data_IF_008498338313
#
_entry.id   IF_008498338313
#
_cell.length_a   1.000
_cell.length_b   1.000
_cell.length_c   1.000
_cell.angle_alpha   90.00
_cell.angle_beta   90.00
_cell.angle_gamma   90.00
#
_symmetry.space_group_name_H-M   'P 1'
#
loop_
_entity.id
_entity.type
_entity.pdbx_description
1 polymer ?
#
# COMPACT_ATOMS: atom_id res chain seq x y z
N UNK A 1 -27.46 -3.11 7.69
CA UNK A 1 -26.78 -3.76 5.92
C UNK A 1 -27.03 -2.93 5.00
N UNK A 2 -25.61 -1.41 5.10
CA UNK A 2 -26.01 -0.79 4.16
C UNK A 2 -25.99 -1.80 2.57
N UNK A 3 -27.15 -2.13 1.68
CA UNK A 3 -26.80 -2.41 0.47
C UNK A 3 -26.94 -0.98 -0.74
N UNK A 4 -26.35 -1.19 -1.61
CA UNK A 4 -26.66 0.03 -2.64
C UNK A 4 -27.66 0.84 -2.53
N UNK A 5 -28.04 1.90 -2.54
CA UNK A 5 -29.20 2.52 -2.77
C UNK A 5 -29.61 2.73 -4.08
N UNK A 6 -30.94 2.32 -4.16
CA UNK A 6 -31.97 1.82 -5.90
C UNK A 6 -31.58 3.25 -6.40
N UNK A 7 -31.50 3.38 -7.81
CA UNK A 7 -31.72 4.94 -8.22
C UNK A 7 -33.35 5.08 -8.88
N UNK A 8 -33.58 6.40 -8.43
CA UNK A 8 -35.05 6.58 -8.92
C UNK A 8 -35.17 5.70 -10.07
N UNK A 9 -34.36 5.81 -11.38
CA UNK A 9 -35.03 5.39 -12.65
C UNK A 9 -34.97 3.67 -12.71
N UNK A 10 -34.35 3.08 -11.52
CA UNK A 10 -34.93 1.84 -11.28
C UNK A 10 -36.36 1.43 -10.90
N UNK A 11 -36.78 1.94 -11.17
CA UNK A 11 -38.13 2.22 -9.82
C UNK A 11 -39.20 1.18 -11.07
N UNK A 12 -39.99 0.34 -10.59
CA UNK A 12 -41.41 -0.30 -12.04
C UNK A 12 -42.22 0.70 -12.47
N UNK A 13 -42.26 2.35 -12.22
CA UNK A 13 -42.77 3.14 -12.93
C UNK A 13 -41.87 4.56 -13.00
N UNK A 14 -40.59 4.62 -13.53
CA UNK A 14 -39.59 5.51 -13.50
C UNK A 14 -40.15 6.84 -13.80
N UNK A 15 -39.65 7.86 -13.51
CA UNK A 15 -39.62 8.85 -14.48
C UNK A 15 -38.73 9.12 -15.73
N UNK A 16 -38.94 9.50 -16.63
CA UNK A 16 -38.48 9.54 -17.54
C UNK A 16 -37.13 9.53 -17.87
N UNK A 17 -36.96 11.15 -17.50
CA UNK A 17 -35.60 11.60 -16.86
C UNK A 17 -34.39 10.77 -16.59
N UNK A 18 -34.79 10.38 -14.92
CA UNK A 18 -34.42 9.46 -14.56
C UNK A 18 -33.98 7.98 -15.02
N UNK A 19 -35.07 7.77 -15.48
CA UNK A 19 -34.83 6.19 -16.60
C UNK A 19 -33.99 6.98 -17.75
N UNK A 20 -34.04 7.52 -18.43
CA UNK A 20 -32.92 7.63 -19.14
C UNK A 20 -30.98 8.13 -18.58
N UNK A 21 -31.29 8.26 -17.11
CA UNK A 21 -29.62 8.76 -16.92
C UNK A 21 -29.37 7.12 -16.51
N UNK A 22 -30.42 6.52 -15.52
CA UNK A 22 -29.42 5.07 -15.30
C UNK A 22 -29.51 4.29 -16.54
N UNK A 23 -30.38 4.56 -17.52
CA UNK A 23 -29.54 3.88 -18.62
C UNK A 23 -28.31 4.10 -19.22
N UNK A 24 -28.36 5.61 -19.04
CA UNK A 24 -27.16 6.01 -19.64
C UNK A 24 -25.56 5.23 -18.58
N UNK A 25 -25.85 5.11 -17.59
CA UNK A 25 -25.16 4.56 -16.76
C UNK A 25 -24.68 3.15 -16.94
N UNK A 26 -25.86 2.86 -17.24
CA UNK A 26 -25.58 0.91 -17.50
C UNK A 26 -25.25 0.82 -18.95
N UNK A 27 -25.13 1.75 -19.80
CA UNK A 27 -24.47 1.38 -21.19
C UNK A 27 -23.07 1.94 -20.90
N UNK A 28 -22.97 3.02 -20.17
CA UNK A 28 -21.36 3.21 -19.83
C UNK A 28 -20.52 2.01 -19.26
N UNK A 29 -21.01 1.44 -18.82
CA UNK A 29 -20.30 0.54 -17.74
C UNK A 29 -20.28 -0.78 -18.87
N UNK A 30 -21.37 -0.70 -19.40
CA UNK A 30 -21.08 -2.08 -20.77
C UNK A 30 -20.08 -1.59 -22.11
N UNK A 31 -19.96 -0.66 -22.28
CA UNK A 31 -18.74 -0.02 -23.10
C UNK A 31 -17.26 -0.57 -22.54
N UNK A 32 -16.96 -0.05 -21.17
CA UNK A 32 -16.04 -0.53 -20.41
C UNK A 32 -15.95 -1.67 -20.14
N UNK A 33 -16.69 -2.42 -20.47
CA UNK A 33 -16.57 -4.15 -20.53
C UNK A 33 -16.56 -4.28 -21.68
N UNK A 34 -17.06 -4.26 -22.97
CA UNK A 34 -16.13 -3.88 -24.12
C UNK A 34 -14.88 -3.66 -24.54
N UNK A 35 -14.91 -2.70 -24.29
CA UNK A 35 -12.84 -1.84 -24.39
C UNK A 35 -12.40 -3.01 -23.67
N UNK A 36 -12.10 -3.29 -22.16
CA UNK A 36 -11.33 -4.10 -21.70
C UNK A 36 -11.44 -5.56 -22.48
N UNK A 37 -12.34 -5.93 -22.99
CA UNK A 37 -12.51 -7.55 -23.61
C UNK A 37 -11.70 -7.32 -25.30
N UNK A 38 -11.72 -6.09 -25.24
CA UNK A 38 -10.90 -5.50 -26.93
C UNK A 38 -9.67 -5.75 -26.60
N UNK A 39 -9.29 -4.82 -25.58
CA UNK A 39 -8.15 -4.56 -25.12
C UNK A 39 -7.56 -6.15 -24.83
N UNK A 40 -7.95 -7.16 -24.36
CA UNK A 40 -7.84 -7.93 -23.92
C UNK A 40 -7.03 -9.64 -25.11
N UNK A 41 -7.94 -8.85 -26.40
CA UNK A 41 -8.37 -9.81 -27.67
C UNK A 41 -6.90 -8.84 -28.76
N UNK A 42 -6.79 -8.01 -28.37
CA UNK A 42 -5.78 -7.28 -28.82
C UNK A 42 -4.00 -7.92 -28.58
N UNK A 43 -3.40 -7.86 -29.64
CA UNK A 43 -2.00 -8.87 -29.36
C UNK A 43 -1.31 -7.73 -28.63
N UNK A 44 -0.80 -7.61 -27.31
CA UNK A 44 0.44 -7.16 -27.01
C UNK A 44 1.44 -6.49 -28.43
N UNK A 45 1.33 -4.91 -28.61
CA UNK A 45 2.29 -4.84 -29.89
C UNK A 45 3.70 -5.40 -29.30
N UNK A 46 4.32 -5.79 -30.40
CA UNK A 46 5.75 -6.21 -30.24
C UNK A 46 6.69 -4.86 -29.62
N UNK A 47 7.02 -5.16 -28.81
CA UNK A 47 8.10 -4.46 -27.58
C UNK A 47 9.24 -3.95 -28.57
N UNK A 48 9.66 -2.71 -28.52
CA UNK A 48 10.31 -1.96 -29.23
C UNK A 48 11.55 -2.68 -28.88
N UNK A 49 12.44 -2.76 -29.83
CA UNK A 49 13.95 -3.33 -29.33
C UNK A 49 14.87 -2.65 -28.65
N UNK A 50 14.46 -1.45 -28.42
CA UNK A 50 15.22 -0.72 -27.41
C UNK A 50 15.24 -1.36 -26.41
N UNK A 51 13.61 -1.57 -25.70
CA UNK A 51 13.62 -2.02 -24.53
C UNK A 51 13.89 -3.28 -24.18
N UNK A 52 14.17 -4.28 -25.18
CA UNK A 52 14.25 -5.69 -25.57
C UNK A 52 16.16 -5.88 -24.79
N UNK A 53 16.58 -4.67 -25.43
CA UNK A 53 18.14 -4.50 -25.21
C UNK A 53 18.53 -4.32 -23.82
N UNK A 54 17.73 -3.44 -23.06
CA UNK A 54 18.21 -3.24 -21.69
C UNK A 54 17.69 -4.34 -20.74
N UNK A 55 16.34 -4.63 -21.25
CA UNK A 55 16.50 -6.18 -19.96
C UNK A 55 17.51 -7.49 -20.17
N UNK A 56 18.08 -7.50 -21.57
CA UNK A 56 19.13 -8.53 -21.38
C UNK A 56 20.56 -8.37 -20.59
N UNK A 57 20.49 -6.81 -20.37
CA UNK A 57 21.90 -6.35 -20.19
C UNK A 57 21.90 -6.44 -18.68
N UNK A 58 21.61 -5.81 -18.18
CA UNK A 58 21.15 -6.05 -16.16
C UNK A 58 21.77 -7.28 -15.82
N UNK A 59 21.65 -8.52 -16.22
CA UNK A 59 22.09 -9.62 -15.55
C UNK A 59 23.47 -9.91 -16.00
N UNK A 60 24.77 -9.15 -16.20
CA UNK A 60 26.08 -9.74 -16.43
C UNK A 60 27.16 -8.94 -15.60
N UNK A 61 26.43 -7.90 -14.68
CA UNK A 61 27.29 -7.15 -13.34
C UNK A 61 27.66 -8.28 -12.54
N UNK A 62 28.96 -8.95 -11.97
CA UNK A 62 28.54 -9.36 -10.30
C UNK A 62 30.24 -9.59 -10.45
N UNK A 63 30.97 -8.48 -9.53
CA UNK A 63 32.10 -8.29 -9.04
C UNK A 63 33.21 -9.61 -8.34
N UNK A 64 34.33 -9.47 -8.39
CA UNK A 64 34.86 -10.23 -8.26
C UNK A 64 36.01 -10.20 -6.97
N UNK A 65 34.98 -10.05 -5.61
CA UNK A 65 36.14 -9.59 -4.55
C UNK A 65 37.17 -10.55 -4.13
N UNK A 66 38.34 -9.83 -4.08
CA UNK A 66 39.51 -10.65 -3.83
C UNK A 66 39.73 -10.84 -2.59
N UNK A 67 39.43 -11.92 -1.61
CA UNK A 67 39.55 -12.22 0.11
C UNK A 67 41.06 -12.03 0.34
N UNK A 68 41.96 -10.89 0.77
CA UNK A 68 43.44 -11.25 1.62
C UNK A 68 43.07 -11.47 2.30
N UNK A 69 43.54 -12.82 3.21
CA UNK A 69 43.60 -13.53 4.11
C UNK A 69 45.35 -12.69 4.74
N UNK A 70 44.71 -12.19 6.02
CA UNK A 70 46.18 -11.20 6.73
C UNK A 70 46.33 -12.93 7.42
N UNK A 71 47.75 -13.05 7.27
CA UNK A 71 48.44 -14.29 8.44
C UNK A 71 48.54 -13.46 9.27
N UNK A 72 48.14 -14.50 10.59
CA UNK A 72 48.36 -13.89 12.13
C UNK A 72 49.97 -14.40 12.50
N UNK A 73 51.01 -13.23 12.52
CA UNK A 73 52.19 -13.94 13.19
C UNK A 73 52.62 -14.05 14.22
N UNK A 74 53.16 -14.80 14.79
CA UNK A 74 53.33 -15.10 16.60
C UNK A 74 54.75 -14.18 16.62
N UNK A 75 54.08 -12.72 17.00
CA UNK A 75 55.04 -11.99 17.96
C UNK A 75 55.61 -12.42 19.14
N UNK A 76 57.20 -12.81 19.19
CA UNK A 76 57.53 -12.77 20.34
C UNK A 76 57.16 -11.63 21.29
N UNK A 77 56.83 -11.61 22.05
CA UNK A 77 57.02 -10.41 23.03
C UNK A 77 57.85 -10.92 23.88
N UNK A 78 59.27 -9.62 24.17
CA UNK A 78 60.14 -9.52 24.69
C UNK A 78 59.52 -9.43 25.99
N UNK A 79 60.07 -9.94 27.05
CA UNK A 79 60.08 -9.57 28.55
C UNK A 79 60.16 -8.09 28.94
N UNK A 80 59.17 -7.30 29.36
CA UNK A 80 59.25 -5.90 29.68
C UNK A 80 60.26 -5.36 30.46
N UNK A 81 61.21 -4.98 30.52
CA UNK A 81 62.13 -4.31 32.04
C UNK A 81 61.01 -3.73 32.56
N UNK A 82 61.64 -3.94 34.11
CA UNK A 82 61.14 -3.43 35.06
C UNK A 82 61.32 -1.96 35.30
N UNK A 83 59.91 -1.31 34.71
CA UNK A 83 60.22 0.56 34.85
C UNK A 83 60.39 0.75 36.15
N UNK A 84 61.36 1.68 36.87
CA UNK A 84 61.41 2.24 37.97
C UNK A 84 60.74 3.03 38.54
N UNK A 85 60.34 3.43 39.48
CA UNK A 85 59.49 3.63 40.54
C UNK A 85 59.41 5.03 40.76
N UNK A 86 60.45 5.92 40.48
CA UNK A 86 60.08 7.30 40.03
C UNK A 86 59.49 7.69 38.13
N UNK A 87 60.00 7.13 37.09
CA UNK A 87 59.04 6.49 36.28
C UNK A 87 57.66 6.28 36.10
N UNK A 88 57.42 5.51 37.14
CA UNK A 88 55.96 4.99 37.14
C UNK A 88 55.23 6.19 38.30
N UNK A 89 55.91 6.21 39.01
CA UNK A 89 55.03 7.65 39.61
C UNK A 89 54.65 9.10 38.70
N UNK A 90 56.08 9.29 38.10
CA UNK A 90 55.90 10.28 37.10
C UNK A 90 54.55 9.93 35.87
N UNK A 91 54.34 8.76 35.46
CA UNK A 91 53.59 8.49 34.71
C UNK A 91 52.00 8.19 35.16
N UNK A 92 52.34 8.08 36.53
CA UNK A 92 50.81 7.79 37.32
C UNK A 92 50.15 9.42 37.54
N UNK A 93 51.09 10.10 38.02
CA UNK A 93 51.01 11.64 38.03
C UNK A 93 50.47 12.23 36.25
N UNK A 94 50.94 11.72 35.36
CA UNK A 94 50.77 11.96 34.26
C UNK A 94 49.00 11.64 33.71
N UNK A 95 48.90 10.22 34.03
CA UNK A 95 47.63 9.95 33.42
C UNK A 95 46.40 10.83 34.38
N UNK A 96 47.13 11.34 35.30
CA UNK A 96 45.73 11.46 36.28
C UNK A 96 45.38 12.99 35.77
N UNK A 97 46.61 13.40 35.33
CA UNK A 97 46.59 15.16 34.92
C UNK A 97 45.91 15.08 33.74
N UNK A 98 45.80 14.04 32.70
CA UNK A 98 45.51 13.99 31.52
C UNK A 98 43.88 13.76 31.82
N UNK A 99 43.55 12.56 33.12
CA UNK A 99 42.13 12.24 33.04
C UNK A 99 41.68 12.88 33.38
N UNK A 100 41.80 14.35 34.43
CA UNK A 100 41.19 15.61 34.92
C UNK A 100 40.80 16.20 33.68
N UNK A 101 42.06 16.69 32.65
CA UNK A 101 41.69 17.53 31.71
C UNK A 101 40.66 17.27 30.56
N UNK A 102 40.85 15.60 30.91
CA UNK A 102 39.47 15.57 29.38
C UNK A 102 38.00 15.26 30.35
N UNK A 103 38.14 15.10 31.55
CA UNK A 103 36.92 15.43 32.40
C UNK A 103 36.38 16.90 32.47
N UNK A 104 37.46 17.75 32.11
CA UNK A 104 36.96 19.28 31.51
C UNK A 104 36.75 19.24 30.61
N UNK A 105 37.24 18.93 29.47
CA UNK A 105 36.63 18.93 28.32
C UNK A 105 35.11 18.14 28.17
N UNK A 106 35.06 17.08 28.31
CA UNK A 106 33.63 16.70 28.69
C UNK A 106 32.74 17.34 29.06
N UNK A 107 32.73 18.04 30.35
CA UNK A 107 32.11 19.38 31.25
C UNK A 107 31.64 20.03 30.09
N UNK A 108 32.77 20.85 29.44
CA UNK A 108 32.67 21.96 28.40
C UNK A 108 31.76 21.62 27.20
N UNK A 109 32.06 20.23 26.73
CA UNK A 109 31.14 19.72 25.60
C UNK A 109 30.05 19.37 25.71
N UNK A 110 29.40 18.99 27.47
CA UNK A 110 28.18 18.97 27.87
C UNK A 110 27.72 20.24 27.99
N UNK A 111 27.85 21.29 28.68
CA UNK A 111 27.60 22.49 28.62
C UNK A 111 26.86 23.50 27.77
N UNK A 112 27.39 23.39 26.51
CA UNK A 112 27.49 23.52 24.94
C UNK A 112 26.15 22.55 24.46
N UNK A 113 26.28 21.62 24.60
CA UNK A 113 24.88 20.51 24.21
C UNK A 113 23.63 21.35 25.06
N UNK A 114 23.96 21.31 26.29
CA UNK A 114 22.75 22.39 26.92
C UNK A 114 22.12 23.21 26.53
N UNK A 115 22.72 24.21 25.77
CA UNK A 115 22.04 25.11 24.93
C UNK A 115 21.25 24.66 23.78
N UNK A 116 22.06 23.58 23.15
CA UNK A 116 21.43 23.03 22.15
C UNK A 116 19.79 22.32 22.20
N UNK A 117 19.83 21.76 23.43
CA UNK A 117 18.18 21.18 23.95
C UNK A 117 17.21 21.94 23.77
N UNK A 118 17.46 23.23 24.27
CA UNK A 118 16.35 24.42 24.35
C UNK A 118 16.09 24.55 22.71
N UNK A 119 16.83 24.76 22.00
CA UNK A 119 16.58 24.77 20.28
C UNK A 119 16.09 23.48 19.91
N UNK A 120 16.56 22.80 19.99
CA UNK A 120 15.79 20.97 19.70
C UNK A 120 14.67 21.13 20.11
N UNK A 121 14.39 21.40 21.27
CA UNK A 121 12.48 21.36 21.61
C UNK A 121 11.84 22.11 21.35
N UNK A 122 12.23 23.39 20.98
CA UNK A 122 11.29 24.45 20.11
C UNK A 122 11.28 23.90 18.54
N UNK A 123 12.29 23.03 18.52
CA UNK A 123 12.01 22.68 16.82
C UNK A 123 11.03 21.00 16.67
N UNK A 124 10.84 20.41 17.79
CA UNK A 124 10.44 19.14 17.95
C UNK A 124 8.76 19.76 18.48
N UNK A 125 8.80 20.54 19.36
CA UNK A 125 7.21 20.98 19.45
C UNK A 125 6.55 21.86 18.05
N UNK A 126 7.24 22.58 17.12
CA UNK A 126 6.76 23.40 16.09
C UNK A 126 6.52 22.19 15.08
N UNK A 127 6.99 20.77 14.56
CA UNK A 127 7.22 19.56 14.17
C UNK A 127 5.69 19.03 14.88
N UNK A 128 5.81 18.63 16.14
CA UNK A 128 4.44 18.39 16.62
C UNK A 128 3.34 18.86 16.22
N UNK A 129 3.20 20.52 16.62
CA UNK A 129 1.89 20.88 16.09
C UNK A 129 1.77 20.97 14.43
N UNK A 130 2.59 20.87 13.38
CA UNK A 130 2.68 20.54 12.26
C UNK A 130 2.17 19.32 11.57
N UNK A 131 2.52 18.87 12.71
CA UNK A 131 1.98 16.99 12.47
C UNK A 131 0.49 16.94 12.90
N UNK A 132 0.10 17.77 13.90
CA UNK A 132 -1.36 17.29 14.71
C UNK A 132 -2.00 17.67 13.44
N UNK A 133 -1.72 19.33 13.01
CA UNK A 133 -2.50 19.82 12.20
C UNK A 133 -2.93 19.25 11.21
N UNK A 134 -1.75 18.29 10.76
CA UNK A 134 -1.91 17.34 9.07
C UNK A 134 -2.80 16.57 9.33
N UNK A 135 -2.70 15.73 10.68
CA UNK A 135 -3.70 14.70 11.20
C UNK A 135 -4.98 14.80 11.02
N UNK A 136 -5.38 16.50 11.65
CA UNK A 136 -6.06 17.27 11.60
C UNK A 136 -7.43 17.39 10.59
N UNK A 137 -6.56 17.92 9.20
CA UNK A 137 -6.85 17.76 7.85
C UNK A 137 -6.96 16.49 7.82
N UNK A 138 -6.33 15.87 7.68
CA UNK A 138 -6.42 13.96 7.20
C UNK A 138 -8.15 13.58 7.79
N UNK A 139 -8.12 13.72 9.24
CA UNK A 139 -9.36 13.51 9.86
C UNK A 139 -10.47 14.20 9.04
N UNK A 140 -10.56 15.75 8.95
CA UNK A 140 -11.41 16.50 8.03
C UNK A 140 -12.08 15.69 6.86
N UNK A 141 -10.77 15.70 5.87
CA UNK A 141 -10.77 14.89 4.75
C UNK A 141 -11.58 13.79 4.65
N UNK A 142 -11.31 12.64 5.37
CA UNK A 142 -11.88 11.81 5.75
C UNK A 142 -13.33 11.45 5.62
N UNK A 143 -13.42 12.60 7.03
CA UNK A 143 -15.12 12.82 7.31
C UNK A 143 -16.03 13.41 6.30
N UNK A 144 -15.01 14.19 5.59
CA UNK A 144 -15.79 15.14 4.62
C UNK A 144 -16.38 13.67 3.32
N UNK A 145 -14.88 13.08 3.17
CA UNK A 145 -15.59 11.87 2.00
C UNK A 145 -16.35 11.15 2.56
N UNK A 146 -16.34 10.73 3.79
CA UNK A 146 -17.41 9.51 3.79
C UNK A 146 -18.75 10.46 4.61
N UNK A 147 -19.55 11.61 4.66
CA UNK A 147 -20.08 12.07 4.43
C UNK A 147 -21.12 12.38 3.10
N UNK A 148 -19.69 12.72 2.34
CA UNK A 148 -20.26 12.93 0.56
C UNK A 148 -20.71 11.42 -0.07
N UNK A 149 -20.07 10.67 0.38
CA UNK A 149 -19.79 9.16 -0.27
C UNK A 149 -20.29 7.76 1.09
N UNK A 150 -21.10 7.82 1.26
CA UNK A 150 -21.82 7.05 2.53
C UNK A 150 -21.39 5.45 2.00
N UNK A 151 -21.31 4.72 3.16
CA UNK A 151 -21.04 3.53 2.68
C UNK A 151 -22.01 2.45 1.61
N UNK A 152 -21.19 1.77 0.85
CA UNK A 152 -22.40 1.27 -0.19
C UNK A 152 -22.91 2.23 -1.43
N UNK A 153 -22.43 3.53 -0.93
CA UNK A 153 -22.76 4.89 -2.80
C UNK A 153 -21.74 4.16 -3.74
N UNK A 154 -22.33 4.43 -4.77
CA UNK A 154 -22.05 3.93 -5.94
C UNK A 154 -21.16 2.77 -6.34
N UNK A 155 -21.61 1.92 -5.41
CA UNK A 155 -21.33 0.49 -5.57
C UNK A 155 -20.59 -0.06 -7.31
N UNK A 156 -21.63 -0.03 -7.78
CA UNK A 156 -21.77 -0.33 -9.48
C UNK A 156 -20.55 0.15 -9.98
N UNK A 157 -20.29 1.12 -9.96
CA UNK A 157 -19.45 1.73 -10.92
C UNK A 157 -18.11 1.43 -10.37
N UNK A 158 -18.08 1.45 -8.74
CA UNK A 158 -16.61 1.36 -8.17
C UNK A 158 -16.35 0.21 -8.53
N UNK A 159 -16.68 -0.97 -9.01
CA UNK A 159 -16.83 -2.65 -9.59
C UNK A 159 -16.84 -2.95 -10.70
N UNK A 160 -17.34 -1.72 -11.44
CA UNK A 160 -17.10 -1.94 -12.87
C UNK A 160 -15.72 -1.55 -13.42
N UNK A 161 -15.37 -0.23 -12.71
CA UNK A 161 -14.07 0.13 -12.88
C UNK A 161 -12.90 -0.75 -12.11
N UNK A 162 -13.14 -1.38 -10.97
CA UNK A 162 -12.23 -2.50 -10.76
C UNK A 162 -12.16 -3.76 -11.94
N UNK A 163 -13.01 -4.04 -12.20
CA UNK A 163 -12.82 -5.60 -13.36
C UNK A 163 -14.32 -5.35 -13.87
N UNK A 164 -13.87 -4.76 -14.95
CA UNK A 164 -15.00 -4.55 -16.49
C UNK A 164 -15.67 -5.77 -16.92
N UNK A 165 -14.73 -6.82 -16.86
CA UNK A 165 -14.86 -7.69 -17.48
C UNK A 165 -15.95 -8.33 -16.85
N UNK A 166 -15.52 -8.83 -15.19
CA UNK A 166 -16.15 -9.82 -14.45
C UNK A 166 -17.53 -8.76 -13.77
N UNK A 167 -17.73 -7.75 -14.02
CA UNK A 167 -19.12 -7.03 -12.82
C UNK A 167 -20.38 -7.61 -13.32
N UNK A 168 -21.16 -7.48 -12.88
CA UNK A 168 -22.63 -7.79 -13.40
C UNK A 168 -23.07 -6.59 -14.52
N UNK A 169 -24.37 -6.29 -14.81
CA UNK A 169 -24.27 -5.28 -15.80
C UNK A 169 -25.81 -4.68 -14.66
N UNK A 170 -25.68 -3.47 -14.64
CA UNK A 170 -26.65 -2.69 -13.80
C UNK A 170 -28.08 -3.23 -14.04
N UNK A 171 -28.60 -3.24 -12.88
CA UNK A 171 -30.25 -4.26 -13.24
C UNK A 171 -31.09 -3.05 -13.74
N UNK A 172 -31.56 -2.94 -14.87
CA UNK A 172 -32.32 -1.41 -15.51
C UNK A 172 -33.15 -2.27 -16.20
N UNK A 173 -34.46 -2.00 -16.61
CA UNK A 173 -35.42 -2.45 -17.41
C UNK A 173 -35.37 -1.53 -19.01
N UNK A 174 -35.28 -2.35 -20.07
CA UNK A 174 -35.40 -1.22 -21.41
C UNK A 174 -36.50 -0.68 -21.52
N UNK A 175 -36.62 0.56 -22.33
CA UNK A 175 -37.30 1.17 -22.37
C UNK A 175 -38.52 0.89 -22.92
N UNK A 176 -38.68 -0.33 -23.72
CA UNK A 176 -39.28 -1.83 -23.84
C UNK A 176 -40.18 -2.44 -23.37
N UNK A 177 -39.09 -3.06 -22.06
CA UNK A 177 -39.83 -3.48 -21.16
C UNK A 177 -40.61 -2.89 -20.42
N UNK A 178 -40.64 -1.78 -20.45
CA UNK A 178 -41.47 -0.20 -19.43
C UNK A 178 -42.78 -0.61 -19.72
N UNK A 179 -42.71 0.32 -21.12
CA UNK A 179 -43.90 0.52 -22.38
C UNK A 179 -44.87 -0.26 -22.56
N UNK A 180 -44.65 -1.74 -22.09
CA UNK A 180 -45.08 -2.71 -23.00
C UNK A 180 -45.88 -3.12 -24.80
N UNK A 181 -46.58 -3.97 -24.96
CA UNK A 181 -46.86 -3.91 -26.14
C UNK A 181 -48.27 -2.71 -26.40
N UNK A 182 -48.16 -2.28 -27.28
CA UNK A 182 -48.85 -0.76 -27.50
C UNK A 182 -50.41 -1.04 -27.72
N UNK A 183 -50.57 -2.52 -27.32
CA UNK A 183 -51.97 -2.85 -27.95
C UNK A 183 -53.14 -2.46 -27.31
N UNK A 184 -53.38 -1.72 -26.03
CA UNK A 184 -54.46 -0.67 -25.46
C UNK A 184 -54.05 0.41 -24.67
N UNK A 185 -53.61 1.83 -25.40
CA UNK A 185 -53.24 2.98 -25.08
C UNK A 185 -52.82 3.22 -23.51
N UNK A 186 -52.34 2.37 -22.71
CA UNK A 186 -52.03 2.08 -21.63
C UNK A 186 -50.64 2.17 -21.50
N UNK A 187 -49.62 3.34 -21.31
CA UNK A 187 -48.60 3.20 -21.19
C UNK A 187 -47.59 2.55 -19.96
N UNK A 188 -47.91 1.86 -19.80
CA UNK A 188 -47.76 1.11 -18.30
C UNK A 188 -47.85 0.15 -18.05
N UNK A 189 -46.77 -1.00 -18.35
CA UNK A 189 -46.90 -2.53 -17.85
C UNK A 189 -47.71 -2.60 -16.90
N UNK A 190 -48.27 -3.64 -16.47
CA UNK A 190 -48.79 -3.89 -15.11
C UNK A 190 -48.14 -4.67 -14.21
N UNK A 191 -48.60 -4.91 -13.38
CA UNK A 191 -47.48 -4.92 -11.97
C UNK A 191 -46.98 -6.77 -12.35
N UNK A 192 -47.49 -7.11 -12.52
CA UNK A 192 -47.68 -8.65 -13.22
C UNK A 192 -46.56 -9.34 -14.36
N UNK A 193 -46.38 -8.49 -15.27
CA UNK A 193 -45.52 -8.43 -15.97
C UNK A 193 -44.10 -7.92 -16.20
N UNK A 194 -44.02 -7.45 -14.55
CA UNK A 194 -42.80 -6.95 -14.30
C UNK A 194 -41.64 -8.40 -14.36
N UNK A 195 -40.37 -8.38 -15.36
CA UNK A 195 -39.49 -9.16 -14.49
C UNK A 195 -38.40 -8.28 -13.76
N UNK A 196 -38.34 -9.33 -12.46
CA UNK A 196 -37.25 -9.32 -11.77
C UNK A 196 -35.25 -9.11 -12.17
N UNK A 197 -35.31 -8.03 -12.39
CA UNK A 197 -33.68 -7.55 -12.44
C UNK A 197 -32.76 -7.75 -11.44
N UNK A 198 -31.46 -8.22 -11.86
CA UNK A 198 -30.43 -8.22 -10.74
C UNK A 198 -30.39 -9.38 -10.14
N UNK A 199 -29.34 -9.65 -9.48
CA UNK A 199 -29.28 -11.13 -8.05
C UNK A 199 -28.79 -10.26 -6.69
N UNK A 200 -29.79 -10.27 -5.94
CA UNK A 200 -29.67 -10.17 -4.70
C UNK A 200 -28.23 -10.85 -3.78
N UNK A 201 -28.13 -11.99 -3.96
CA UNK A 201 -26.97 -12.72 -3.65
C UNK A 201 -25.87 -12.55 -3.75
N UNK A 202 -25.24 -11.77 -4.94
CA UNK A 202 -24.05 -10.86 -5.48
C UNK A 202 -23.91 -9.17 -5.00
N UNK A 203 -25.26 -8.89 -5.13
CA UNK A 203 -25.11 -7.59 -4.63
C UNK A 203 -24.72 -7.53 -2.61
N UNK A 204 -25.41 -8.63 -2.37
CA UNK A 204 -25.25 -8.60 -0.65
C UNK A 204 -23.57 -8.99 -0.31
N UNK A 205 -22.95 -10.20 -1.41
CA UNK A 205 -21.64 -10.29 -1.49
C UNK A 205 -20.88 -9.31 -1.56
N UNK A 206 -21.26 -8.20 -2.74
CA UNK A 206 -20.14 -6.69 -3.49
C UNK A 206 -20.43 -6.06 -2.31
N UNK A 207 -21.76 -5.97 -1.35
CA UNK A 207 -21.52 -4.80 0.33
C UNK A 207 -21.27 -5.55 0.64
N UNK A 208 -20.64 -6.94 1.29
CA UNK A 208 -19.57 -7.16 2.28
C UNK A 208 -18.13 -6.95 2.15
N UNK A 209 -17.94 -7.34 0.84
CA UNK A 209 -16.82 -6.90 0.21
C UNK A 209 -16.30 -5.52 0.48
N UNK A 210 -16.96 -4.70 0.22
CA UNK A 210 -16.86 -3.11 0.44
C UNK A 210 -16.33 -2.45 2.03
N UNK A 211 -17.17 -3.01 2.61
CA UNK A 211 -16.90 -3.09 4.46
C UNK A 211 -16.02 -3.99 5.03
N UNK A 212 -15.05 -4.84 4.17
CA UNK A 212 -14.22 -5.64 4.49
C UNK A 212 -14.68 -6.84 5.47
N UNK A 213 -16.02 -6.95 4.98
CA UNK A 213 -16.51 -8.41 6.17
C UNK A 213 -15.86 -9.39 5.61
N UNK A 214 -16.08 -9.62 3.94
CA UNK A 214 -15.43 -10.64 3.44
C UNK A 214 -14.45 -10.44 2.94
N UNK A 215 -13.25 -11.51 2.61
CA UNK A 215 -12.10 -11.26 2.21
C UNK A 215 -12.35 -11.79 0.96
N UNK A 216 -11.17 -10.69 0.08
CA UNK A 216 -11.54 -11.63 -1.63
C UNK A 216 -10.35 -13.01 -1.28
N UNK A 217 -10.65 -13.66 -1.75
CA UNK A 217 -10.55 -15.14 -1.73
C UNK A 217 -9.28 -14.77 -2.99
N UNK A 218 -7.98 -14.52 -2.46
CA UNK A 218 -6.77 -14.55 -3.33
C UNK A 218 -6.84 -15.76 -4.02
N UNK A 219 -6.95 -15.44 -5.67
CA UNK A 219 -6.36 -16.68 -6.17
C UNK A 219 -5.15 -16.73 -5.93
N UNK A 220 -4.51 -17.40 -4.81
CA UNK A 220 -3.31 -17.84 -4.68
C UNK A 220 -2.52 -18.73 -6.32
N UNK A 221 -2.69 -18.10 -7.05
CA UNK A 221 -1.55 -18.23 -8.18
C UNK A 221 -0.31 -19.17 -7.63
N UNK A 222 -0.80 -20.59 -7.17
CA UNK A 222 0.82 -21.06 -6.76
C UNK A 222 1.75 -20.75 -8.26
N UNK A 223 3.22 -19.99 -7.53
CA UNK A 223 3.79 -19.74 -8.27
C UNK A 223 4.90 -20.79 -8.17
N UNK A 224 4.06 -21.42 -9.38
CA UNK A 224 5.41 -23.12 -9.49
C UNK A 224 6.77 -22.34 -9.93
N UNK A 225 7.38 -22.04 -9.03
CA UNK A 225 8.87 -21.77 -9.32
C UNK A 225 9.63 -22.57 -9.61
N UNK A 226 9.48 -22.84 -10.97
CA UNK A 226 10.59 -24.35 -11.38
C UNK A 226 11.69 -24.16 -11.21
N UNK A 227 12.27 -23.72 -10.02
CA UNK A 227 14.10 -23.57 -9.35
C UNK A 227 14.27 -24.67 -7.85
N UNK A 228 15.63 -24.65 -8.05
CA UNK A 228 16.14 -25.41 -6.98
C UNK A 228 16.08 -25.13 -5.67
N UNK A 229 15.10 -25.84 -4.60
CA UNK A 229 14.49 -25.20 -3.39
C UNK A 229 15.89 -24.96 -2.70
N UNK A 230 15.59 -23.56 -2.37
CA UNK A 230 17.43 -22.82 -1.45
C UNK A 230 17.19 -23.88 -0.14
N UNK A 231 17.83 -24.56 0.49
CA UNK A 231 18.12 -24.99 1.27
C UNK A 231 18.47 -24.01 2.25
N UNK A 232 17.27 -23.68 3.67
CA UNK A 232 17.79 -22.97 4.90
C UNK A 232 18.99 -23.25 5.53
N UNK A 233 19.83 -22.83 5.40
CA UNK A 233 20.75 -22.18 6.38
C UNK A 233 20.13 -21.97 7.61
N UNK A 234 20.52 -22.72 8.64
CA UNK A 234 20.19 -22.26 10.13
C UNK A 234 21.52 -22.22 10.66
N UNK A 235 21.58 -20.51 10.46
CA UNK A 235 22.35 -19.83 10.90
C UNK A 235 22.60 -20.38 12.97
N UNK A 236 23.65 -20.59 13.19
CA UNK A 236 24.04 -20.82 14.60
C UNK A 236 24.04 -19.15 15.13
N UNK A 237 23.50 -18.88 15.76
CA UNK A 237 23.21 -18.02 16.85
C UNK A 237 24.16 -17.61 17.68
N UNK A 238 25.49 -16.51 17.19
CA UNK A 238 26.41 -16.46 18.67
C UNK A 238 25.56 -15.56 19.99
N UNK A 239 25.83 -16.14 21.00
CA UNK A 239 25.01 -15.35 22.16
C UNK A 239 25.94 -14.72 22.19
N UNK A 240 26.03 -13.14 22.43
CA UNK A 240 26.89 -12.34 23.18
C UNK A 240 26.43 -12.32 24.65
N UNK A 241 27.15 -12.61 25.67
CA UNK A 241 27.12 -12.78 27.31
C UNK A 241 27.74 -11.53 27.17
N UNK A 242 26.72 -9.75 27.52
CA UNK A 242 27.30 -9.09 28.00
C UNK A 242 28.11 -9.47 29.77
N UNK A 243 29.39 -8.87 30.12
CA UNK A 243 29.79 -8.65 31.12
C UNK A 243 29.90 -7.64 31.36
#
# INVERSE_FOLDING_TARGET
IPIEVAHGGQSYHPDGELHQDVIGEALAMELKREEAMEYLKTPIAEMSEETLRILINEDSESEEEEDIETMETDVYRKKQEKIPRNVRNRRRRHAALQLVYLERKKQKQFLSTVHFVKSAHKKVRKDELTNQEKRDQIQTWKDEEIAQNPLGHGMASKLSEKDPIRFPSLPVALTSELNGSKDNGNVNVPLRRVKPKGNLLEERVYSLRDRKLLTDVKKSRRVYVQGKKKTRTRGKGENYMLV
#
